data_IF_371428676032
#
_entry.id   IF_371428676032
#
_cell.length_a   1.000
_cell.length_b   1.000
_cell.length_c   1.000
_cell.angle_alpha   90.00
_cell.angle_beta   90.00
_cell.angle_gamma   90.00
#
_symmetry.space_group_name_H-M   'P 1'
#
loop_
_entity.id
_entity.type
_entity.pdbx_description
1 polymer ?
#
# COMPACT_ATOMS: atom_id res chain seq x y z
N UNK A 1 -25.30 11.47 -2.44
CA UNK A 1 -24.38 9.76 -2.64
C UNK A 1 -24.03 9.91 -0.82
N UNK A 2 -23.90 8.95 -0.29
CA UNK A 2 -23.66 8.13 1.00
C UNK A 2 -21.95 8.34 0.86
N UNK A 3 -21.61 8.63 2.15
CA UNK A 3 -19.99 9.01 2.75
C UNK A 3 -19.28 7.65 2.45
N UNK A 4 -20.21 6.64 3.22
CA UNK A 4 -19.47 5.42 2.91
C UNK A 4 -19.21 4.99 1.28
N UNK A 5 -20.10 5.18 0.71
CA UNK A 5 -19.71 4.45 -0.62
C UNK A 5 -19.61 5.41 -1.73
N UNK A 6 -19.04 6.95 -1.58
CA UNK A 6 -18.20 7.89 -2.14
C UNK A 6 -16.98 7.49 -1.41
N UNK A 7 -17.02 7.03 -0.12
CA UNK A 7 -15.45 6.28 0.49
C UNK A 7 -15.26 5.15 -0.30
N UNK A 8 -16.05 4.39 -0.24
CA UNK A 8 -15.63 3.16 -1.17
C UNK A 8 -15.25 3.40 -3.01
N UNK A 9 -15.80 4.21 -3.38
CA UNK A 9 -15.37 4.51 -4.59
C UNK A 9 -14.01 5.58 -4.75
N UNK A 10 -13.91 6.02 -3.76
CA UNK A 10 -12.45 7.06 -3.99
C UNK A 10 -11.42 5.77 -4.04
N UNK A 11 -11.68 4.86 -2.90
CA UNK A 11 -10.60 3.76 -2.37
C UNK A 11 -10.67 3.05 -3.50
N UNK A 12 -11.32 2.64 -4.59
CA UNK A 12 -11.82 1.62 -6.01
C UNK A 12 -10.21 2.26 -6.89
N UNK A 13 -10.44 3.52 -6.79
CA UNK A 13 -10.16 4.65 -7.70
C UNK A 13 -8.51 4.61 -7.44
N UNK A 14 -8.08 5.29 -5.84
CA UNK A 14 -6.83 4.74 -5.99
C UNK A 14 -6.28 3.68 -5.71
N UNK A 15 -6.85 2.56 -5.45
CA UNK A 15 -6.41 1.34 -6.12
C UNK A 15 -5.54 1.08 -7.76
N UNK A 16 -6.85 1.26 -8.22
CA UNK A 16 -6.23 1.27 -9.75
C UNK A 16 -5.25 2.19 -10.23
N UNK A 17 -5.77 3.73 -9.83
CA UNK A 17 -4.51 4.61 -10.12
C UNK A 17 -2.66 3.79 -9.81
N UNK A 18 -2.95 3.50 -8.37
CA UNK A 18 -1.54 2.68 -7.60
C UNK A 18 -0.90 1.25 -8.34
N UNK A 19 -1.85 0.48 -8.65
CA UNK A 19 -1.97 -0.60 -9.58
C UNK A 19 -1.41 -0.35 -10.77
N UNK A 20 -1.51 1.40 -12.04
CA UNK A 20 -0.98 1.56 -13.28
C UNK A 20 0.23 2.50 -12.78
N UNK A 21 0.36 3.10 -11.77
CA UNK A 21 1.48 3.97 -10.77
C UNK A 21 3.18 2.42 -10.96
N UNK A 22 2.67 1.32 -10.17
CA UNK A 22 2.99 0.38 -9.78
C UNK A 22 3.92 -0.33 -11.10
N UNK A 23 3.12 -0.78 -12.04
CA UNK A 23 3.32 -1.08 -14.07
C UNK A 23 4.24 -0.30 -14.27
N UNK A 24 3.61 1.35 -14.47
CA UNK A 24 5.01 2.18 -14.77
C UNK A 24 6.20 2.21 -14.51
N UNK A 25 6.14 2.10 -12.91
CA UNK A 25 7.38 1.77 -12.39
C UNK A 25 8.43 0.90 -12.48
N UNK A 26 7.81 -0.31 -12.44
CA UNK A 26 8.52 -1.75 -12.67
C UNK A 26 8.71 -1.52 -13.99
N UNK A 27 8.28 -0.97 -15.11
CA UNK A 27 8.74 -1.03 -16.58
C UNK A 27 9.70 0.19 -16.84
N UNK A 28 9.94 1.25 -15.83
CA UNK A 28 11.05 2.28 -15.88
C UNK A 28 12.30 1.44 -14.88
N UNK A 29 12.64 0.50 -13.84
CA UNK A 29 13.03 -0.05 -13.34
C UNK A 29 13.38 -1.30 -14.27
N UNK A 30 12.66 -2.29 -14.63
CA UNK A 30 13.19 -3.02 -15.95
C UNK A 30 13.92 -2.33 -17.43
N UNK A 31 13.82 -1.27 -16.77
CA UNK A 31 14.59 -0.35 -18.61
C UNK A 31 13.40 -1.01 -20.08
N UNK A 32 12.47 -1.10 -19.40
CA UNK A 32 11.59 -1.35 -20.87
C UNK A 32 10.39 -0.05 -21.31
N UNK A 33 10.93 1.21 -20.39
CA UNK A 33 10.12 2.13 -20.67
C UNK A 33 11.41 3.41 -20.81
N UNK A 34 11.27 4.68 -22.32
CA UNK A 34 11.80 5.84 -21.92
C UNK A 34 11.70 6.93 -21.04
N UNK A 35 12.68 7.05 -20.02
CA UNK A 35 13.27 7.73 -19.17
C UNK A 35 12.51 9.35 -19.25
N UNK A 36 12.89 9.84 -20.52
CA UNK A 36 12.42 11.05 -20.70
C UNK A 36 11.02 11.27 -22.03
N UNK A 37 10.13 12.12 -21.91
CA UNK A 37 9.52 12.72 -22.62
C UNK A 37 9.66 14.60 -22.92
N UNK A 38 9.00 15.07 -23.96
CA UNK A 38 8.92 16.34 -24.18
C UNK A 38 8.52 17.51 -22.65
N UNK A 39 7.44 16.68 -21.74
CA UNK A 39 7.28 17.33 -20.63
C UNK A 39 7.91 16.80 -19.50
N UNK A 40 8.48 15.79 -19.46
CA UNK A 40 8.81 14.89 -18.17
C UNK A 40 10.17 13.79 -18.17
N UNK A 41 10.58 13.71 -17.41
CA UNK A 41 12.21 13.24 -16.90
C UNK A 41 12.06 12.26 -15.73
N UNK A 42 11.85 10.90 -15.92
CA UNK A 42 12.38 9.60 -14.88
C UNK A 42 13.66 9.53 -14.16
N UNK A 43 14.17 10.04 -13.04
CA UNK A 43 15.96 9.58 -12.63
C UNK A 43 15.54 8.70 -11.85
N UNK A 44 16.46 7.56 -12.10
CA UNK A 44 16.57 6.53 -11.17
C UNK A 44 17.65 6.51 -10.16
N UNK A 45 17.36 7.00 -8.37
CA UNK A 45 18.31 6.91 -8.11
C UNK A 45 18.10 6.31 -6.76
N UNK A 46 19.86 4.96 -6.88
CA UNK A 46 19.72 3.91 -6.20
C UNK A 46 20.51 4.61 -4.70
N UNK A 47 19.84 4.39 -3.09
CA UNK A 47 20.13 4.60 -2.07
C UNK A 47 20.32 3.23 -1.51
N UNK A 48 21.68 3.35 -0.96
CA UNK A 48 21.60 2.18 0.50
C UNK A 48 21.06 2.72 1.85
N UNK A 49 20.32 2.29 2.26
CA UNK A 49 20.05 2.37 3.56
C UNK A 49 20.08 1.44 4.59
N UNK A 50 20.71 1.73 6.07
CA UNK A 50 21.26 0.78 7.30
C UNK A 50 19.65 0.86 7.17
N UNK A 51 19.30 -0.34 7.58
CA UNK A 51 18.25 -1.32 7.99
C UNK A 51 18.58 -1.75 9.13
N UNK A 52 17.77 -1.75 10.79
CA UNK A 52 17.43 -2.20 11.59
C UNK A 52 17.07 -3.87 11.40
N UNK A 53 17.92 -5.00 11.50
CA UNK A 53 17.56 -6.04 11.66
C UNK A 53 16.54 -6.66 12.83
N UNK A 54 15.52 -6.16 13.14
CA UNK A 54 15.20 -6.56 14.71
C UNK A 54 15.15 -7.73 14.78
N UNK A 55 14.87 -9.24 13.63
CA UNK A 55 15.24 -10.40 14.25
C UNK A 55 16.32 -11.25 14.22
N UNK A 56 17.46 -10.29 13.70
CA UNK A 56 18.43 -10.46 14.17
C UNK A 56 19.13 -10.19 15.71
N UNK A 57 18.09 -9.60 16.74
CA UNK A 57 18.24 -9.54 17.72
C UNK A 57 18.33 -11.08 18.80
N UNK A 58 18.64 -10.89 20.26
CA UNK A 58 18.48 -12.26 20.61
C UNK A 58 17.11 -12.40 21.29
N UNK A 59 16.19 -13.62 21.31
CA UNK A 59 15.16 -13.76 21.93
C UNK A 59 14.78 -12.75 23.18
N UNK A 60 15.37 -12.88 24.13
CA UNK A 60 15.50 -12.64 25.24
C UNK A 60 15.38 -10.72 24.67
N UNK A 61 15.97 -9.81 24.28
CA UNK A 61 15.34 -9.01 24.11
C UNK A 61 14.30 -7.99 23.05
N UNK A 62 13.80 -9.68 22.17
CA UNK A 62 12.61 -9.10 21.45
C UNK A 62 11.65 -9.72 22.44
N UNK A 63 11.77 -10.54 23.10
CA UNK A 63 10.81 -10.78 24.29
C UNK A 63 10.46 -10.25 25.56
N UNK A 64 11.30 -9.40 25.55
CA UNK A 64 11.61 -8.18 26.86
C UNK A 64 10.02 -7.02 26.89
N UNK A 65 9.19 -7.74 27.65
CA UNK A 65 7.55 -6.36 27.39
C UNK A 65 8.38 -5.16 28.05
N UNK A 66 9.25 -4.87 28.46
CA UNK A 66 9.84 -3.45 28.91
C UNK A 66 10.48 -2.67 28.04
N UNK A 67 10.56 -3.38 26.59
CA UNK A 67 11.13 -3.02 25.43
C UNK A 67 10.16 -2.90 24.62
N UNK A 68 8.58 -3.34 24.70
CA UNK A 68 7.49 -2.72 23.97
C UNK A 68 6.60 -1.41 24.42
N UNK A 69 6.20 -1.05 23.77
CA UNK A 69 4.80 -0.29 23.90
C UNK A 69 3.50 -0.26 22.96
N UNK A 70 2.65 -0.68 23.75
CA UNK A 70 1.30 -0.55 22.74
C UNK A 70 0.84 1.08 22.61
N UNK A 71 0.39 1.29 21.12
CA UNK A 71 0.01 1.92 20.55
C UNK A 71 -1.32 2.49 19.80
N UNK A 72 -2.13 2.32 20.14
CA UNK A 72 -3.87 2.93 19.85
C UNK A 72 -3.61 2.91 18.16
N UNK A 73 -3.83 2.30 17.51
CA UNK A 73 -3.77 2.96 16.05
C UNK A 73 -5.38 2.35 15.91
N UNK A 74 -6.63 3.63 15.11
CA UNK A 74 -7.84 3.79 14.34
C UNK A 74 -7.41 3.45 13.10
N UNK A 75 -8.41 2.34 12.57
CA UNK A 75 -8.34 2.25 10.96
C UNK A 75 -9.85 2.30 10.49
N UNK A 76 -10.15 2.82 10.04
CA UNK A 76 -11.03 3.29 9.16
C UNK A 76 -11.58 1.83 7.88
N UNK A 77 -12.47 1.26 7.89
CA UNK A 77 -12.53 -0.03 6.86
C UNK A 77 -13.84 -0.02 6.20
N UNK A 78 -13.69 -0.27 4.93
CA UNK A 78 -15.08 -0.06 4.48
C UNK A 78 -15.65 -1.89 4.01
N UNK A 79 -16.50 -1.75 4.36
CA UNK A 79 -16.65 -3.25 4.19
C UNK A 79 -18.26 -3.60 3.37
N UNK A 80 -18.92 -4.15 2.58
CA UNK A 80 -20.20 -4.14 2.36
C UNK A 80 -21.43 -4.18 3.34
N UNK A 81 -22.29 -3.48 2.95
CA UNK A 81 -23.21 -3.77 3.75
C UNK A 81 -23.83 -5.17 3.84
N UNK A 82 -24.34 -5.87 5.18
CA UNK A 82 -24.84 -7.05 5.32
C UNK A 82 -26.00 -7.53 4.15
N UNK A 83 -26.10 -6.84 3.59
CA UNK A 83 -27.46 -7.30 2.82
C UNK A 83 -27.08 -7.14 1.31
N UNK A 84 -25.81 -6.69 0.60
CA UNK A 84 -25.59 -6.40 -0.21
C UNK A 84 -25.08 -7.22 -1.00
N UNK A 85 -24.19 -8.49 0.18
CA UNK A 85 -23.32 -9.47 -0.23
C UNK A 85 -23.86 -10.99 -1.00
N UNK A 86 -25.55 -11.03 -0.48
CA UNK A 86 -26.32 -12.21 -1.06
C UNK A 86 -26.64 -12.03 -2.57
N UNK A 87 -26.64 -10.54 -2.63
CA UNK A 87 -27.19 -10.33 -4.51
C UNK A 87 -26.39 -10.67 -5.45
N UNK A 88 -24.71 -10.93 -4.74
CA UNK A 88 -23.47 -11.42 -6.26
C UNK A 88 -23.37 -12.75 -6.43
N UNK A 89 -24.41 -13.49 -5.85
CA UNK A 89 -23.76 -15.06 -5.66
C UNK A 89 -25.25 -15.90 -6.38
N UNK A 90 -26.01 -15.04 -7.24
CA UNK A 90 -27.82 -15.58 -7.66
C UNK A 90 -27.50 -14.92 -9.20
N UNK A 91 -26.58 -15.30 -9.99
CA UNK A 91 -26.86 -15.30 -11.57
C UNK A 91 -25.84 -16.31 -12.59
#
# INVERSE_FOLDING_TARGET
>A
MHPADELARIRQEIATLKAREKALREEFLDGRAPLRSNAHEVRIVNKTRRVFCRDRLPLHVRADPALWRDSPMTQVRVVPAAGLAEAADGG
#
